data_IF_543376189228
#
_entry.id   IF_543376189228
#
_cell.length_a   1.000
_cell.length_b   1.000
_cell.length_c   1.000
_cell.angle_alpha   90.00
_cell.angle_beta   90.00
_cell.angle_gamma   90.00
#
_symmetry.space_group_name_H-M   'P 1'
#
loop_
_entity.id
_entity.type
_entity.pdbx_description
1 polymer ?
#
# COMPACT_ATOMS: atom_id res chain seq x y z
N UNK A 1 -26.85 -2.33 -9.93
CA UNK A 1 -26.02 -3.16 -9.01
C UNK A 1 -25.34 -1.90 -8.69
N UNK A 2 -23.93 -2.46 -7.84
CA UNK A 2 -22.68 -1.86 -6.97
C UNK A 2 -21.81 -2.14 -8.38
N UNK A 3 -21.03 -1.63 -9.35
CA UNK A 3 -20.22 -2.08 -10.49
C UNK A 3 -19.12 -2.02 -9.83
N UNK A 4 -19.15 -3.64 -9.47
CA UNK A 4 -17.73 -4.03 -9.31
C UNK A 4 -16.98 -5.10 -9.36
N UNK A 5 -15.83 -3.93 -10.06
CA UNK A 5 -14.82 -4.82 -11.19
C UNK A 5 -13.62 -5.92 -10.15
N UNK A 6 -13.17 -6.83 -10.43
CA UNK A 6 -12.49 -7.90 -9.73
C UNK A 6 -11.58 -7.98 -11.00
N UNK A 7 -10.27 -7.99 -10.51
CA UNK A 7 -8.98 -8.60 -11.00
C UNK A 7 -8.08 -9.76 -9.92
N UNK A 8 -7.74 -10.87 -10.85
CA UNK A 8 -7.57 -11.84 -10.13
C UNK A 8 -5.92 -11.88 -10.69
N UNK A 9 -4.67 -12.01 -9.73
CA UNK A 9 -3.90 -11.82 -10.13
C UNK A 9 -2.82 -11.14 -9.86
N UNK A 10 -1.44 -10.65 -9.96
CA UNK A 10 -0.69 -9.80 -9.15
C UNK A 10 -1.29 -8.20 -10.02
N UNK A 11 -1.05 -7.49 -9.00
CA UNK A 11 -0.96 -6.56 -9.28
C UNK A 11 -0.27 -5.62 -10.75
N UNK A 12 0.42 -6.18 -11.27
CA UNK A 12 1.67 -5.47 -12.30
C UNK A 12 0.89 -6.15 -13.76
N UNK A 13 0.05 -7.31 -13.66
CA UNK A 13 -1.30 -8.11 -14.61
C UNK A 13 -2.74 -7.29 -14.34
N UNK A 14 -2.70 -6.35 -13.72
CA UNK A 14 -3.64 -5.07 -14.24
C UNK A 14 -3.62 -4.76 -15.26
N UNK A 15 -4.65 -4.79 -16.81
CA UNK A 15 -5.18 -4.02 -17.63
C UNK A 15 -4.81 -2.50 -17.59
N UNK A 16 -4.64 -2.12 -18.62
CA UNK A 16 -4.82 -0.61 -19.04
C UNK A 16 -6.22 -0.18 -19.02
N UNK A 17 -6.85 -0.95 -19.34
CA UNK A 17 -8.34 -0.45 -19.50
C UNK A 17 -9.21 -1.44 -18.32
N UNK A 18 -8.54 -1.38 -17.37
CA UNK A 18 -9.23 -1.81 -15.95
C UNK A 18 -9.58 -0.43 -15.42
N UNK A 19 -10.57 -0.67 -14.34
CA UNK A 19 -11.43 0.25 -13.66
C UNK A 19 -10.23 1.17 -12.95
N UNK A 20 -10.56 2.91 -12.60
CA UNK A 20 -10.01 3.72 -12.14
C UNK A 20 -9.59 2.91 -10.68
N UNK A 21 -10.07 2.38 -10.28
CA UNK A 21 -9.16 1.98 -8.92
C UNK A 21 -8.53 0.86 -8.83
N UNK A 22 -8.46 -0.03 -9.96
CA UNK A 22 -7.47 -0.93 -10.64
C UNK A 22 -6.27 -0.28 -10.49
N UNK A 23 -6.58 0.55 -11.56
CA UNK A 23 -5.22 1.43 -12.11
C UNK A 23 -4.81 1.85 -11.02
N UNK A 24 -5.10 2.57 -10.27
CA UNK A 24 -4.31 3.24 -9.04
C UNK A 24 -4.16 2.04 -8.28
N UNK A 25 -4.36 0.92 -7.56
CA UNK A 25 -3.97 -0.08 -7.12
C UNK A 25 -2.56 -0.49 -7.80
N UNK A 26 -2.65 -0.37 -8.80
CA UNK A 26 -1.21 -1.08 -10.19
C UNK A 26 -0.11 0.38 -9.62
N UNK A 27 -0.80 1.55 -9.61
CA UNK A 27 0.52 2.77 -9.26
C UNK A 27 0.82 2.76 -7.81
N UNK A 28 0.03 2.58 -6.48
CA UNK A 28 -0.11 2.42 -5.37
C UNK A 28 0.80 1.66 -4.85
N UNK A 29 1.29 0.28 -5.20
CA UNK A 29 1.70 -0.62 -4.70
C UNK A 29 3.31 -1.11 -4.32
N UNK A 30 3.53 -0.19 -6.03
CA UNK A 30 5.21 -0.21 -6.49
C UNK A 30 5.35 0.86 -5.32
N UNK A 31 4.85 2.21 -5.51
CA UNK A 31 5.41 2.87 -3.76
C UNK A 31 5.20 2.32 -2.60
N UNK A 32 4.65 2.07 -2.42
CA UNK A 32 4.17 1.06 -1.24
C UNK A 32 5.32 0.49 -0.90
N UNK A 33 5.77 -0.43 -1.55
CA UNK A 33 6.52 -1.33 -1.79
C UNK A 33 8.03 -0.49 -1.98
N UNK A 34 8.02 0.54 -1.97
CA UNK A 34 9.82 0.65 -2.24
C UNK A 34 10.13 1.13 -1.14
N UNK A 35 12.01 0.67 -1.36
CA UNK A 35 12.65 0.62 -0.29
C UNK A 35 13.71 2.04 -0.42
N UNK A 36 13.68 2.75 -1.34
CA UNK A 36 14.25 3.71 -1.61
C UNK A 36 14.35 4.15 -3.16
N UNK A 37 15.01 5.60 -3.37
CA UNK A 37 15.84 6.35 -3.09
C UNK A 37 15.08 7.15 -1.80
N UNK A 38 14.63 7.42 -0.92
CA UNK A 38 13.94 8.00 -0.43
C UNK A 38 14.64 9.52 -0.11
N UNK A 39 15.69 10.17 -0.63
CA UNK A 39 16.82 11.52 -0.79
C UNK A 39 16.06 12.14 -2.09
N UNK A 40 15.90 11.56 -3.07
CA UNK A 40 15.60 12.01 -4.24
C UNK A 40 14.28 13.36 -4.25
N UNK A 41 13.48 12.72 -3.60
CA UNK A 41 12.38 14.63 -3.25
C UNK A 41 12.72 15.21 -1.72
N UNK A 42 13.87 15.55 -1.75
CA UNK A 42 14.20 16.22 -0.05
C UNK A 42 13.81 15.50 0.73
N UNK A 43 13.85 13.90 0.84
CA UNK A 43 13.26 13.08 1.66
C UNK A 43 12.01 12.70 1.75
N UNK A 44 11.25 12.63 0.38
CA UNK A 44 9.49 12.62 0.49
C UNK A 44 9.49 11.28 -0.34
N UNK A 45 8.97 9.98 0.10
CA UNK A 45 8.76 8.59 -0.70
C UNK A 45 7.94 9.25 -1.55
N UNK A 46 7.87 8.15 -3.06
CA UNK A 46 6.80 8.79 -3.96
C UNK A 46 5.21 8.15 -3.34
N UNK A 47 5.59 7.21 -2.49
CA UNK A 47 4.03 7.15 -2.22
C UNK A 47 3.22 8.17 -1.67
N UNK A 48 3.46 9.60 -1.06
CA UNK A 48 3.03 10.65 -1.04
C UNK A 48 2.22 11.06 -1.83
N UNK A 49 2.53 11.04 -3.50
CA UNK A 49 1.97 11.44 -4.86
C UNK A 49 0.59 10.60 -4.75
N UNK A 50 0.16 9.45 -3.84
CA UNK A 50 -1.10 8.54 -4.08
C UNK A 50 -1.91 8.97 -2.55
N UNK A 51 -1.47 10.05 -2.11
CA UNK A 51 -2.36 10.18 -0.77
C UNK A 51 -3.18 11.51 -1.02
N UNK A 52 -3.87 11.40 -0.45
CA UNK A 52 -4.93 12.74 -0.41
C UNK A 52 -4.71 13.63 0.45
N UNK A 53 -4.79 15.13 0.73
CA UNK A 53 -4.48 15.70 2.41
C UNK A 53 -5.26 15.31 3.10
N UNK A 54 -4.44 14.74 4.56
CA UNK A 54 -5.51 14.37 5.42
C UNK A 54 -5.41 13.02 5.27
N UNK A 55 -4.80 12.00 5.02
CA UNK A 55 -4.88 10.97 4.61
C UNK A 55 -4.62 9.97 5.83
N UNK A 56 -5.15 8.62 6.02
CA UNK A 56 -5.16 8.12 7.28
C UNK A 56 -4.86 6.22 6.85
N UNK A 57 -3.61 5.79 7.71
CA UNK A 57 -3.53 4.37 7.68
C UNK A 57 -3.78 3.75 8.76
N UNK A 58 -5.13 2.55 8.96
CA UNK A 58 -5.14 2.45 10.41
C UNK A 58 -4.93 0.08 9.85
N UNK A 59 -4.05 -0.09 11.17
CA UNK A 59 -3.84 -1.21 11.29
C UNK A 59 -4.37 -2.39 12.00
N UNK A 60 -5.01 -3.66 11.78
CA UNK A 60 -5.76 -4.20 12.64
C UNK A 60 -7.09 -3.95 13.05
N UNK A 61 -7.28 -2.60 12.95
CA UNK A 61 -8.62 -2.49 13.41
C UNK A 61 -8.41 -1.07 14.78
N UNK A 62 -7.02 -1.14 14.84
CA UNK A 62 -6.61 0.37 15.72
C UNK A 62 -6.86 1.84 15.64
N UNK A 63 -6.57 2.75 16.03
CA UNK A 63 -6.56 3.69 15.86
C UNK A 63 -5.75 4.42 14.41
N UNK A 64 -6.71 5.48 13.83
CA UNK A 64 -5.48 5.82 12.59
C UNK A 64 -4.54 6.75 13.16
N UNK A 65 -3.50 6.19 12.32
CA UNK A 65 -1.95 7.51 12.01
C UNK A 65 -2.10 8.13 11.02
N UNK A 66 -1.94 9.11 10.88
CA UNK A 66 -1.52 10.45 10.15
C UNK A 66 -0.35 9.82 8.78
N UNK A 67 -1.33 9.71 7.65
CA UNK A 67 0.09 9.74 6.91
C UNK A 67 1.59 9.93 6.52
N UNK A 68 1.48 11.33 6.76
CA UNK A 68 3.09 12.24 7.72
C UNK A 68 4.01 11.33 8.75
N UNK A 69 3.25 10.65 9.58
CA UNK A 69 4.07 10.33 10.79
C UNK A 69 4.12 8.55 10.34
N UNK A 70 3.76 7.92 9.28
CA UNK A 70 3.72 6.23 8.18
C UNK A 70 5.02 6.84 7.37
N UNK A 71 4.69 7.87 6.98
CA UNK A 71 6.07 8.23 5.60
C UNK A 71 7.33 8.22 6.35
N UNK A 72 7.51 8.69 7.70
CA UNK A 72 8.55 8.63 8.38
C UNK A 72 9.33 7.06 8.75
N UNK A 73 8.34 5.86 8.46
CA UNK A 73 8.65 4.75 8.35
C UNK A 73 8.64 4.10 7.66
N UNK A 74 9.08 4.33 6.45
CA UNK A 74 9.70 3.91 5.61
C UNK A 74 10.94 3.91 5.14
N UNK A 75 11.58 4.62 5.62
CA UNK A 75 13.37 4.98 5.66
C UNK A 75 13.72 3.72 6.49
N UNK A 76 12.71 3.83 7.52
CA UNK A 76 13.64 2.76 8.73
C UNK A 76 13.55 1.29 8.22
N UNK A 77 11.79 0.72 7.59
CA UNK A 77 11.76 -0.16 6.27
C UNK A 77 13.01 -0.88 5.70
N UNK A 78 13.22 0.06 4.78
CA UNK A 78 14.49 0.10 4.30
C UNK A 78 15.87 -0.21 5.23
N UNK A 79 16.46 0.86 6.23
CA UNK A 79 17.41 0.31 6.42
C UNK A 79 17.21 -1.19 7.40
N UNK A 80 16.33 -1.60 7.65
CA UNK A 80 16.21 -3.16 7.88
C UNK A 80 15.79 -4.73 6.38
N UNK A 81 15.52 -4.13 5.47
CA UNK A 81 14.52 -4.78 4.69
C UNK A 81 15.72 -4.77 3.18
N UNK A 82 16.01 -6.27 2.88
CA UNK A 82 16.73 -6.18 1.76
C UNK A 82 15.69 -6.18 0.63
N UNK A 83 14.69 -6.98 1.00
CA UNK A 83 13.64 -7.01 -0.30
C UNK A 83 12.11 -7.04 0.45
N UNK A 84 11.05 -6.17 -0.27
CA UNK A 84 9.97 -5.97 0.59
C UNK A 84 8.73 -5.77 -1.20
N UNK A 85 7.80 -6.17 -0.49
CA UNK A 85 6.61 -6.44 -1.78
C UNK A 85 5.46 -7.23 -1.28
N UNK A 86 3.96 -6.36 -2.04
CA UNK A 86 3.44 -7.48 -2.08
C UNK A 86 2.82 -8.49 -3.03
N UNK A 87 2.80 -9.65 -2.74
CA UNK A 87 2.20 -10.58 -3.98
C UNK A 87 0.56 -10.40 -4.21
N UNK A 88 -0.59 -9.83 -5.01
CA UNK A 88 -1.50 -9.50 -4.99
C UNK A 88 -2.31 -10.90 -5.15
N UNK A 89 -3.28 -11.20 -4.76
CA UNK A 89 -4.16 -12.48 -5.47
C UNK A 89 -4.77 -12.40 -6.09
N UNK A 90 -5.97 -11.34 -5.48
CA UNK A 90 -6.97 -10.85 -6.09
C UNK A 90 -7.66 -9.37 -5.30
N UNK A 91 -8.01 -8.89 -6.14
CA UNK A 91 -8.32 -7.18 -5.83
C UNK A 91 -9.59 -6.94 -6.50
N UNK A 92 -10.73 -5.87 -5.67
CA UNK A 92 -12.26 -5.57 -5.84
C UNK A 92 -11.55 -3.55 -6.03
N UNK A 93 -12.46 -3.65 -6.67
CA UNK A 93 -13.26 -2.40 -6.71
C UNK A 93 -14.46 -2.07 -7.10
N UNK A 94 -15.02 -1.06 -6.13
CA UNK A 94 -16.43 -0.32 -5.82
C UNK A 94 -16.54 0.67 -6.04
N UNK A 95 -16.92 1.45 -6.92
CA UNK A 95 -17.12 2.79 -7.08
C UNK A 95 -18.64 3.24 -6.37
N UNK A 96 -18.87 4.12 -5.61
CA UNK A 96 -19.56 4.91 -4.91
C UNK A 96 -21.11 5.25 -5.39
N UNK A 97 -22.34 5.10 -5.29
CA UNK A 97 -23.49 5.33 -5.89
C UNK A 97 -23.88 6.87 -5.85
N UNK A 98 -22.89 7.83 -5.07
CA UNK A 98 -23.76 8.70 -5.25
C UNK A 98 -23.26 9.76 -6.03
N UNK A 99 -22.66 9.57 -6.97
CA UNK A 99 -21.97 10.27 -8.19
C UNK A 99 -20.71 11.62 -7.68
N UNK A 100 -20.30 10.92 -6.49
CA UNK A 100 -19.37 11.61 -5.83
C UNK A 100 -17.78 11.13 -6.26
N UNK A 101 -17.76 10.19 -6.95
CA UNK A 101 -16.11 10.11 -7.66
C UNK A 101 -15.53 9.28 -6.94
N UNK A 102 -15.99 8.79 -5.57
CA UNK A 102 -15.25 7.83 -4.69
C UNK A 102 -15.53 6.36 -4.71
N UNK A 103 -14.55 5.85 -4.39
CA UNK A 103 -14.19 4.22 -4.86
C UNK A 103 -13.47 3.64 -3.87
N UNK A 104 -13.84 2.31 -3.17
CA UNK A 104 -13.25 1.30 -2.68
C UNK A 104 -12.44 0.63 -2.55
N UNK A 105 -11.31 0.36 -2.96
CA UNK A 105 -10.53 -0.78 -3.49
C UNK A 105 -9.82 -1.82 -2.49
N UNK A 106 -10.33 -3.11 -2.57
CA UNK A 106 -10.26 -4.01 -1.57
C UNK A 106 -9.40 -5.00 -2.32
N UNK A 107 -7.90 -5.60 -1.51
CA UNK A 107 -7.34 -6.37 -1.98
C UNK A 107 -6.64 -7.73 -1.13
N UNK A 108 -6.58 -8.91 -1.45
CA UNK A 108 -5.81 -9.81 -0.99
C UNK A 108 -4.78 -9.80 -1.20
N UNK A 109 -3.46 -9.85 -0.58
CA UNK A 109 -2.67 -10.09 -0.96
C UNK A 109 -1.41 -10.48 0.29
N UNK A 110 -0.17 -11.21 -0.05
CA UNK A 110 0.94 -11.80 0.90
C UNK A 110 2.44 -10.87 1.15
N UNK A 111 2.30 -9.80 2.02
CA UNK A 111 3.55 -9.66 1.92
C UNK A 111 4.73 -10.10 2.37
N UNK A 112 6.01 -10.00 1.34
CA UNK A 112 7.37 -10.69 1.52
C UNK A 112 8.26 -9.77 1.60
N UNK A 113 8.90 -10.42 2.61
CA UNK A 113 9.72 -9.62 3.40
C UNK A 113 11.40 -10.30 3.75
N UNK A 114 12.59 -9.93 3.09
CA UNK A 114 13.56 -10.15 3.41
C UNK A 114 14.36 -9.45 4.29
N UNK A 115 15.18 -9.54 5.48
CA UNK A 115 15.82 -9.08 6.76
C UNK A 115 17.62 -8.84 5.71
N UNK A 116 17.81 -7.18 6.00
CA UNK A 116 19.29 -7.17 5.69
C UNK A 116 20.38 -8.48 6.56
N UNK A 117 20.01 -7.78 7.27
CA UNK A 117 21.08 -8.85 8.87
C UNK A 117 20.98 -10.35 9.07
N UNK A 118 19.78 -11.01 8.00
CA UNK A 118 19.84 -12.70 7.94
C UNK A 118 20.58 -12.56 7.04
N UNK A 119 21.17 -13.77 7.92
CA UNK A 119 21.86 -14.54 6.88
C UNK A 119 21.86 -15.63 5.86
N UNK A 120 20.41 -16.18 6.67
CA UNK A 120 19.86 -17.06 5.92
C UNK A 120 18.98 -16.48 4.73
N UNK A 121 19.08 -15.21 4.68
CA UNK A 121 17.89 -14.76 3.89
C UNK A 121 16.36 -15.52 3.42
N UNK A 122 15.90 -15.25 4.77
CA UNK A 122 14.85 -16.22 5.24
C UNK A 122 13.41 -14.87 4.37
N UNK A 123 12.74 -15.54 3.19
CA UNK A 123 11.62 -14.92 3.21
C UNK A 123 10.60 -14.90 4.16
N UNK A 124 9.87 -13.93 4.75
CA UNK A 124 8.87 -14.02 6.34
C UNK A 124 8.00 -13.45 4.90
N UNK A 125 6.80 -14.43 5.09
CA UNK A 125 5.69 -13.94 4.20
C UNK A 125 4.20 -13.99 5.41
N UNK A 126 3.51 -12.82 5.05
CA UNK A 126 2.51 -12.83 5.99
C UNK A 126 1.60 -12.11 5.21
N UNK A 127 0.33 -13.05 5.21
CA UNK A 127 -1.12 -13.01 4.33
C UNK A 127 -1.82 -11.79 5.32
N UNK A 128 -2.48 -11.11 4.17
CA UNK A 128 -3.36 -9.31 4.36
C UNK A 128 -4.03 -9.03 4.28
N UNK A 129 -5.13 -8.35 4.36
CA UNK A 129 -6.81 -7.69 4.00
C UNK A 129 -6.20 -6.74 3.53
N UNK A 130 -6.58 -5.66 3.17
CA UNK A 130 -6.19 -4.53 2.70
C UNK A 130 -7.65 -3.98 2.81
N UNK A 131 -7.95 -2.43 2.70
CA UNK A 131 -8.99 -1.99 2.02
C UNK A 131 -8.54 -0.53 1.92
N UNK A 132 -8.77 0.02 0.75
CA UNK A 132 -8.36 1.83 0.45
C UNK A 132 -9.70 2.41 -0.14
N UNK A 133 -9.79 3.34 0.42
CA UNK A 133 -10.75 4.24 0.36
C UNK A 133 -10.33 5.41 -0.66
N UNK A 134 -11.07 5.82 -1.63
CA UNK A 134 -10.52 6.07 -2.65
C UNK A 134 -11.08 8.00 -3.12
N UNK A 135 -10.86 8.69 -3.03
CA UNK A 135 -11.11 10.21 -3.34
C UNK A 135 -10.49 10.99 -4.68
N UNK A 136 -11.64 11.36 -5.21
CA UNK A 136 -11.50 12.17 -6.26
C UNK A 136 -10.73 13.70 -5.65
N UNK A 137 -8.90 14.21 -5.86
CA UNK A 137 -8.34 15.88 -5.47
C UNK A 137 -8.41 16.09 -6.82
N UNK A 138 -8.65 17.56 -6.39
CA UNK A 138 -8.61 18.72 -7.98
C UNK A 138 -6.89 18.43 -7.38
N UNK A 139 -6.26 18.68 -8.62
CA UNK A 139 -4.64 19.42 -8.61
C UNK A 139 -5.46 21.03 -9.47
N UNK A 140 -4.95 21.83 -8.42
CA UNK A 140 -5.04 23.13 -9.07
C UNK A 140 -3.73 23.55 -10.08
N UNK A 141 -3.04 23.05 -10.17
CA UNK A 141 -2.13 23.10 -11.53
C UNK A 141 -2.04 22.62 -12.36
N UNK A 142 -2.68 21.18 -12.45
CA UNK A 142 -3.08 20.77 -13.89
C UNK A 142 -4.23 20.75 -14.11
N UNK A 143 -5.46 21.16 -13.51
CA UNK A 143 -6.93 20.95 -13.44
C UNK A 143 -7.27 19.65 -13.38
N UNK A 144 -6.63 18.42 -13.67
CA UNK A 144 -6.92 17.05 -13.31
C UNK A 144 -7.38 16.80 -12.33
N UNK A 145 -8.33 15.89 -11.76
CA UNK A 145 -9.57 15.46 -10.71
C UNK A 145 -8.63 13.49 -10.56
N UNK A 146 -7.63 13.66 -9.90
CA UNK A 146 -6.73 12.05 -9.90
C UNK A 146 -7.29 11.42 -8.41
N UNK A 147 -7.66 9.93 -8.47
CA UNK A 147 -7.99 9.45 -7.34
C UNK A 147 -7.46 9.61 -6.89
N UNK A 148 -7.17 9.62 -5.08
CA UNK A 148 -6.14 9.76 -3.99
C UNK A 148 -6.48 9.10 -3.02
N UNK A 149 -6.14 8.24 -2.24
CA UNK A 149 -6.38 7.45 -1.36
C UNK A 149 -5.90 8.10 0.14
N UNK A 150 -7.51 8.31 0.69
CA UNK A 150 -7.98 8.52 1.62
C UNK A 150 -7.45 8.20 3.57
N UNK A 151 -7.93 6.91 2.64
CA UNK A 151 -7.96 5.53 4.03
C UNK A 151 -7.61 4.70 3.58
N UNK A 152 -6.45 4.28 4.28
CA UNK A 152 -5.87 2.79 3.87
C UNK A 152 -5.85 2.04 5.47
N UNK A 153 -6.31 0.49 5.01
CA UNK A 153 -6.56 -0.29 6.27
C UNK A 153 -6.03 -1.39 6.06
N UNK A 154 -5.09 -1.97 6.79
CA UNK A 154 -4.72 -3.29 6.83
C UNK A 154 -4.70 -4.32 7.87
N UNK A 155 -5.28 -5.44 7.35
CA UNK A 155 -5.37 -6.40 8.17
C UNK A 155 -4.27 -7.43 7.98
N UNK A 156 -3.66 -7.88 9.35
CA UNK A 156 -2.59 -9.08 9.01
C UNK A 156 -1.91 -9.47 10.27
N UNK A 157 -1.78 -10.45 10.63
CA UNK A 157 -0.76 -10.88 11.45
C UNK A 157 0.61 -10.60 11.50
N UNK A 158 0.88 -10.00 12.61
CA UNK A 158 2.59 -8.89 12.50
C UNK A 158 3.40 -10.32 13.47
N UNK A 159 2.90 -11.53 14.22
CA UNK A 159 4.23 -12.55 14.84
C UNK A 159 5.32 -13.02 13.95
N UNK A 160 4.91 -13.34 12.54
CA UNK A 160 6.20 -13.75 11.68
C UNK A 160 7.34 -12.91 11.88
N UNK A 161 6.79 -11.73 11.39
CA UNK A 161 8.24 -10.42 10.97
C UNK A 161 8.93 -10.75 12.40
N UNK A 162 7.77 -9.98 13.12
CA UNK A 162 8.82 -10.01 14.94
C UNK A 162 9.60 -11.36 15.10
N UNK A 163 9.15 -12.35 15.39
CA UNK A 163 9.45 -13.85 15.26
C UNK A 163 10.53 -13.47 14.64
N UNK A 164 11.12 -13.67 13.14
CA UNK A 164 12.47 -13.73 13.01
C UNK A 164 13.44 -12.17 13.02
N UNK A 165 12.57 -10.90 13.61
CA UNK A 165 12.77 -10.32 13.67
C UNK A 165 14.11 -10.41 15.12
N UNK A 166 13.46 -11.59 16.31
CA UNK A 166 14.16 -11.63 17.36
C UNK A 166 15.19 -12.47 17.41
N UNK A 167 14.72 -13.27 16.06
CA UNK A 167 15.83 -14.20 16.00
C UNK A 167 17.19 -14.00 15.15
N UNK A 168 17.16 -12.64 14.13
CA UNK A 168 18.56 -12.37 14.02
C UNK A 168 19.10 -11.58 14.70
N UNK A 169 18.39 -10.59 15.94
CA UNK A 169 18.84 -9.68 16.90
C UNK A 169 19.51 -10.90 18.07
N UNK A 170 19.25 -11.68 18.24
CA UNK A 170 20.29 -12.43 19.38
C UNK A 170 21.49 -13.34 18.49
N UNK A 171 21.69 -13.60 17.39
CA UNK A 171 22.60 -13.94 16.90
C UNK A 171 23.86 -13.10 16.89
#
# INVERSE_FOLDING_TARGET
>A
MADAQVHSGPYDAIPDTASPGLLFLRCLLPALDSLGPFDARGGQPDLIDYLAPGATFVMNGGPPLRAVDVLQMLPKRAGRLARFHHDVRMAWDVAARDGSGRRTVMYESTSISTFKDDPEAVEVQVAEFNVVELVPVADPTTGETPLKALQLRAFWDGAPVTSRAQMIAKE
#
